data_IF_932853743401
#
_entry.id   IF_932853743401
#
_cell.length_a   1.000
_cell.length_b   1.000
_cell.length_c   1.000
_cell.angle_alpha   90.00
_cell.angle_beta   90.00
_cell.angle_gamma   90.00
#
_symmetry.space_group_name_H-M   'P 1'
#
loop_
_entity.id
_entity.type
_entity.pdbx_description
1 polymer ?
#
# COMPACT_ATOMS: atom_id res chain seq x y z
N UNK A 1 -15.63 0.61 2.18
CA UNK A 1 -14.44 2.02 2.49
C UNK A 1 -15.65 3.17 2.36
N UNK A 2 -15.97 4.40 3.54
CA UNK A 2 -16.46 5.50 3.07
C UNK A 2 -15.08 6.31 2.93
N UNK A 3 -15.67 7.19 2.18
CA UNK A 3 -14.43 8.49 1.35
C UNK A 3 -13.33 9.02 2.45
N UNK A 4 -13.57 9.17 4.05
CA UNK A 4 -12.82 9.48 4.92
C UNK A 4 -11.72 8.59 5.32
N UNK A 5 -12.20 7.20 5.22
CA UNK A 5 -11.36 6.37 5.14
C UNK A 5 -10.71 6.28 4.17
N UNK A 6 -11.23 5.99 2.91
CA UNK A 6 -10.35 6.00 1.76
C UNK A 6 -8.87 7.21 1.46
N UNK A 7 -9.51 8.33 1.82
CA UNK A 7 -8.75 9.76 2.23
C UNK A 7 -7.54 9.10 3.25
N UNK A 8 -7.72 9.04 4.25
CA UNK A 8 -6.92 8.25 5.50
C UNK A 8 -5.96 6.97 4.96
N UNK A 9 -6.53 5.87 3.90
CA UNK A 9 -5.59 5.36 3.53
C UNK A 9 -4.64 5.81 2.48
N UNK A 10 -4.89 6.18 1.85
CA UNK A 10 -4.63 6.79 0.33
C UNK A 10 -3.16 7.90 1.30
N UNK A 11 -2.90 8.79 2.26
CA UNK A 11 -2.69 9.41 3.01
C UNK A 11 -1.29 8.15 3.58
N UNK A 12 -1.83 7.30 4.43
CA UNK A 12 -0.69 6.50 4.84
C UNK A 12 -0.04 5.25 4.11
N UNK A 13 -0.63 4.56 3.19
CA UNK A 13 0.08 4.17 1.78
C UNK A 13 1.25 5.05 1.13
N UNK A 14 1.03 6.53 0.92
CA UNK A 14 1.80 7.58 0.48
C UNK A 14 2.83 7.51 1.50
N UNK A 15 2.38 7.74 2.95
CA UNK A 15 3.42 8.24 3.72
C UNK A 15 4.55 6.48 4.04
N UNK A 16 3.85 5.64 3.82
CA UNK A 16 4.64 4.04 4.00
C UNK A 16 5.69 4.16 2.18
N UNK A 17 5.16 4.61 1.48
CA UNK A 17 6.13 4.72 0.59
C UNK A 17 7.16 5.59 0.50
N UNK A 18 6.84 6.99 0.93
CA UNK A 18 7.72 8.25 1.46
C UNK A 18 8.80 7.93 2.09
N UNK A 19 8.77 6.99 3.33
CA UNK A 19 8.99 6.28 4.46
C UNK A 19 10.49 5.14 4.08
N UNK A 20 9.48 4.14 3.42
CA UNK A 20 10.33 3.21 2.35
C UNK A 20 11.32 3.77 1.67
N UNK A 21 11.26 4.64 0.42
CA UNK A 21 11.96 5.89 -0.30
C UNK A 21 13.33 6.29 1.06
N UNK A 22 13.04 6.78 2.07
CA UNK A 22 13.96 7.79 2.86
C UNK A 22 14.63 6.30 3.28
N UNK A 23 14.46 5.77 3.72
CA UNK A 23 15.47 4.09 3.97
C UNK A 23 16.09 4.00 3.23
N UNK A 24 15.51 3.27 1.74
CA UNK A 24 16.10 2.86 0.70
C UNK A 24 17.60 4.23 0.53
N UNK A 25 17.23 5.18 0.40
CA UNK A 25 18.35 6.04 0.40
C UNK A 25 19.74 6.22 0.94
N UNK A 26 19.14 5.86 2.33
CA UNK A 26 19.82 5.92 3.27
C UNK A 26 20.72 4.92 3.59
N UNK A 27 20.35 3.87 2.77
CA UNK A 27 20.46 1.88 2.55
C UNK A 27 21.90 2.46 1.28
N UNK A 28 21.68 2.73 0.35
CA UNK A 28 22.20 3.51 -0.87
C UNK A 28 23.57 4.28 -0.37
N UNK A 29 23.15 5.29 0.36
CA UNK A 29 24.29 6.09 0.86
C UNK A 29 25.19 5.35 1.70
N UNK A 30 24.88 4.49 2.93
CA UNK A 30 25.73 3.62 3.62
C UNK A 30 26.57 2.77 2.28
N UNK A 31 26.05 1.83 1.74
CA UNK A 31 26.41 1.49 0.88
C UNK A 31 27.67 2.04 0.10
N UNK A 32 28.18 3.17 0.16
CA UNK A 32 28.38 4.54 -1.47
C UNK A 32 28.76 5.42 -0.36
N UNK A 33 29.30 5.07 0.67
CA UNK A 33 29.87 6.64 1.40
C UNK A 33 31.15 7.42 1.45
N UNK A 34 32.27 6.73 0.35
CA UNK A 34 32.83 7.97 -0.45
C UNK A 34 32.56 8.39 -1.29
N UNK A 35 31.14 8.03 -1.93
CA UNK A 35 30.87 8.38 -3.43
C UNK A 35 29.74 9.66 -2.48
N UNK A 36 29.06 9.43 -1.65
CA UNK A 36 28.16 9.95 -1.07
C UNK A 36 28.43 11.45 -0.42
N UNK A 37 29.22 11.70 0.07
CA UNK A 37 30.20 12.77 0.81
C UNK A 37 29.13 13.30 1.89
N UNK A 38 28.74 12.09 2.26
CA UNK A 38 27.54 12.53 3.47
C UNK A 38 28.25 13.31 4.22
N UNK A 39 27.91 15.08 4.54
CA UNK A 39 28.60 16.19 5.55
C UNK A 39 27.84 15.69 7.35
N UNK A 40 28.72 16.37 8.08
CA UNK A 40 28.49 15.90 9.72
C UNK A 40 27.14 16.43 10.12
N UNK A 41 26.29 17.11 9.25
CA UNK A 41 25.09 17.73 9.86
C UNK A 41 23.80 16.61 8.90
N UNK A 42 22.85 16.02 10.54
CA UNK A 42 22.03 15.28 9.84
C UNK A 42 21.08 16.45 9.56
N UNK A 43 20.01 15.52 8.38
CA UNK A 43 19.02 15.63 8.06
C UNK A 43 18.87 15.48 6.45
N UNK A 44 17.13 15.93 5.97
CA UNK A 44 16.55 14.99 4.68
C UNK A 44 17.63 16.07 3.46
N UNK A 45 17.52 17.22 3.90
CA UNK A 45 18.20 17.85 2.49
C UNK A 45 19.81 17.41 2.01
N UNK A 46 20.81 17.00 3.62
CA UNK A 46 22.18 16.49 3.09
C UNK A 46 22.04 15.22 2.78
N UNK A 47 20.74 14.05 2.96
CA UNK A 47 20.39 12.80 2.59
C UNK A 47 20.46 12.80 1.33
N UNK A 48 19.32 13.54 1.00
CA UNK A 48 19.24 14.19 -0.15
C UNK A 48 20.40 14.27 -1.72
N UNK A 49 20.82 15.50 -1.27
CA UNK A 49 22.05 15.56 -1.75
C UNK A 49 23.25 14.79 -1.97
N UNK A 50 23.53 13.53 -1.01
CA UNK A 50 24.19 12.96 -0.94
C UNK A 50 23.73 11.36 -1.49
N UNK A 51 22.60 11.71 -1.79
CA UNK A 51 21.97 10.38 -2.69
C UNK A 51 22.07 10.77 -4.05
N UNK A 52 22.21 12.34 -4.48
CA UNK A 52 22.01 12.70 -5.67
C UNK A 52 23.87 12.74 -6.35
N UNK A 53 24.54 12.87 -5.47
CA UNK A 53 26.06 12.31 -5.76
C UNK A 53 26.24 11.32 -6.34
N UNK A 54 25.36 9.98 -5.51
CA UNK A 54 25.71 8.46 -6.05
C UNK A 54 25.11 8.30 -7.26
N UNK A 55 24.11 9.17 -7.69
CA UNK A 55 23.16 8.64 -8.64
C UNK A 55 23.84 9.82 -9.96
N UNK A 56 24.58 11.04 -9.58
CA UNK A 56 25.60 11.53 -10.98
C UNK A 56 26.58 11.00 -10.79
N UNK A 57 26.92 10.12 -10.13
CA UNK A 57 28.57 9.35 -10.42
C UNK A 57 28.24 8.00 -11.48
N UNK A 58 26.82 7.55 -11.30
CA UNK A 58 26.16 6.09 -12.48
C UNK A 58 26.42 6.87 -14.34
N UNK A 59 27.01 8.10 -14.21
CA UNK A 59 27.43 8.33 -15.30
C UNK A 59 29.22 8.28 -15.52
N UNK A 60 29.66 7.97 -16.70
CA UNK A 60 30.38 7.32 -16.75
C UNK A 60 31.85 7.98 -16.60
N UNK A 61 32.15 7.63 -15.19
CA UNK A 61 33.27 7.63 -14.40
C UNK A 61 34.91 8.07 -15.13
N UNK A 62 34.61 8.59 -16.36
CA UNK A 62 36.25 8.87 -17.05
C UNK A 62 36.50 10.32 -17.36
N UNK A 63 35.85 10.92 -16.38
CA UNK A 63 35.82 12.61 -16.61
C UNK A 63 37.11 13.58 -16.16
N UNK A 64 37.78 12.65 -15.36
CA UNK A 64 38.63 13.87 -14.28
C UNK A 64 39.80 14.61 -15.52
N UNK A 65 40.01 13.77 -16.48
CA UNK A 65 41.03 14.38 -17.62
C UNK A 65 40.38 15.40 -18.73
N UNK A 66 39.60 16.26 -18.22
CA UNK A 66 39.71 17.30 -19.43
C UNK A 66 38.56 18.66 -19.21
N UNK A 67 39.43 19.64 -19.55
CA UNK A 67 38.99 21.55 -19.06
C UNK A 67 37.53 21.31 -18.99
N UNK A 68 36.80 21.17 -17.85
CA UNK A 68 35.47 21.81 -17.22
C UNK A 68 35.47 22.94 -18.07
N UNK A 69 34.65 23.65 -19.13
CA UNK A 69 34.23 25.07 -19.00
C UNK A 69 32.86 25.18 -18.55
N UNK A 70 32.56 25.79 -17.33
CA UNK A 70 31.09 26.12 -17.32
C UNK A 70 30.67 27.22 -17.66
N UNK A 71 29.50 27.18 -18.97
CA UNK A 71 28.50 28.28 -19.35
C UNK A 71 27.46 28.29 -18.64
N UNK A 72 26.56 29.32 -18.21
CA UNK A 72 25.52 29.27 -17.55
C UNK A 72 24.14 28.50 -17.56
N UNK A 73 24.55 27.71 -18.55
CA UNK A 73 23.32 26.66 -18.59
C UNK A 73 23.73 24.58 -19.21
N UNK A 74 25.40 24.94 -19.71
CA UNK A 74 25.64 23.97 -20.32
C UNK A 74 27.54 23.43 -19.11
N UNK A 75 27.69 22.09 -19.10
CA UNK A 75 28.55 21.62 -18.81
C UNK A 75 29.08 20.86 -20.31
N UNK A 76 30.32 21.15 -20.87
CA UNK A 76 31.00 20.30 -21.81
C UNK A 76 31.77 19.67 -21.23
N UNK A 77 31.57 18.37 -21.79
CA UNK A 77 32.60 17.67 -20.91
C UNK A 77 33.56 16.57 -22.71
N UNK A 78 34.65 16.87 -22.54
CA UNK A 78 35.70 15.86 -23.69
C UNK A 78 36.00 14.64 -23.26
N UNK A 79 35.29 13.20 -23.73
CA UNK A 79 36.32 12.41 -23.49
C UNK A 79 36.35 11.66 -24.99
N UNK A 80 37.53 10.65 -25.29
CA UNK A 80 37.75 10.19 -26.29
C UNK A 80 37.93 11.02 -27.94
N UNK A 81 37.61 12.45 -27.31
CA UNK A 81 37.62 13.30 -28.71
C UNK A 81 36.26 13.48 -29.28
N UNK A 82 34.62 12.88 -28.08
CA UNK A 82 33.65 13.08 -28.56
C UNK A 82 33.41 13.98 -27.11
N UNK A 83 32.81 15.28 -27.44
CA UNK A 83 32.05 16.70 -26.89
C UNK A 83 30.60 15.90 -26.01
N UNK A 84 30.65 15.34 -24.76
CA UNK A 84 29.21 15.16 -24.25
C UNK A 84 28.84 17.00 -23.66
N UNK A 85 27.65 17.25 -24.18
CA UNK A 85 26.86 18.48 -23.76
C UNK A 85 25.68 18.03 -22.67
N UNK A 86 25.94 18.15 -21.50
CA UNK A 86 25.25 18.08 -19.99
C UNK A 86 24.36 19.49 -20.17
N UNK A 87 23.40 19.66 -20.81
CA UNK A 87 22.32 20.34 -20.48
C UNK A 87 21.94 20.56 -18.85
N UNK A 88 22.46 21.86 -18.85
CA UNK A 88 21.93 22.14 -17.41
C UNK A 88 19.99 22.22 -17.36
N UNK A 89 19.25 21.67 -15.88
CA UNK A 89 18.13 21.77 -16.49
C UNK A 89 17.99 23.89 -16.16
N UNK A 90 16.66 23.98 -16.74
CA UNK A 90 16.63 25.16 -16.64
C UNK A 90 15.98 25.92 -15.48
N UNK A 91 16.34 25.44 -14.55
CA UNK A 91 15.78 25.38 -12.72
C UNK A 91 16.73 26.03 -12.10
N UNK A 92 17.77 26.15 -12.04
CA UNK A 92 19.24 26.32 -11.82
C UNK A 92 19.82 25.53 -10.82
N UNK A 93 20.89 26.00 -9.55
CA UNK A 93 21.56 25.08 -8.82
C UNK A 93 21.51 25.58 -7.72
N UNK A 94 21.00 24.43 -6.78
CA UNK A 94 21.27 24.50 -5.13
C UNK A 94 22.40 23.76 -4.87
N UNK A 95 23.11 24.22 -3.80
CA UNK A 95 24.57 23.39 -3.36
C UNK A 95 25.42 22.07 -4.49
N UNK A 96 25.16 23.07 -5.34
CA UNK A 96 25.93 22.19 -6.79
C UNK A 96 24.89 20.81 -7.15
N UNK A 97 23.67 21.15 -7.02
CA UNK A 97 22.84 19.87 -7.21
C UNK A 97 21.54 20.68 -8.17
N UNK A 98 20.73 19.95 -9.34
CA UNK A 98 19.66 20.70 -9.62
C UNK A 98 19.28 21.15 -8.74
N UNK A 99 18.00 22.03 -8.72
CA UNK A 99 16.92 22.86 -7.84
C UNK A 99 15.66 22.09 -8.15
N UNK A 100 15.30 21.04 -8.73
CA UNK A 100 13.81 20.38 -9.03
C UNK A 100 14.37 19.06 -8.59
N UNK A 101 15.23 18.64 -9.01
CA UNK A 101 15.75 17.31 -8.28
C UNK A 101 15.74 17.33 -6.51
N UNK A 102 16.60 18.05 -6.18
CA UNK A 102 16.43 18.44 -4.47
C UNK A 102 15.09 18.74 -4.02
N UNK A 103 14.59 19.00 -4.93
CA UNK A 103 12.88 19.68 -4.62
C UNK A 103 12.57 18.10 -4.25
N UNK A 104 12.04 17.71 -5.33
CA UNK A 104 11.51 16.55 -5.84
C UNK A 104 11.77 15.34 -4.71
N UNK A 105 13.03 15.10 -4.27
CA UNK A 105 13.66 14.12 -3.52
C UNK A 105 13.33 14.18 -1.97
N UNK A 106 13.12 15.54 -1.49
CA UNK A 106 12.85 15.85 -0.12
C UNK A 106 11.35 15.60 -0.42
N UNK A 107 10.36 15.79 -1.48
CA UNK A 107 9.21 15.61 -1.24
C UNK A 107 8.83 14.04 -1.25
N UNK A 108 9.81 13.34 -2.09
CA UNK A 108 9.49 11.82 -2.44
C UNK A 108 9.84 11.29 -1.14
N UNK A 109 10.77 11.76 0.29
CA UNK A 109 11.14 11.46 1.09
C UNK A 109 9.92 11.46 2.82
N UNK A 110 8.73 12.58 1.90
CA UNK A 110 7.70 13.23 2.94
C UNK A 110 8.24 13.96 3.37
N UNK A 111 9.21 15.04 3.17
CA UNK A 111 10.08 16.08 4.30
C UNK A 111 10.03 17.08 3.36
N UNK A 112 8.27 18.17 3.76
CA UNK A 112 8.14 18.83 3.20
C UNK A 112 8.84 20.37 3.53
N UNK A 113 9.34 20.21 4.59
CA UNK A 113 10.48 21.27 5.65
C UNK A 113 11.54 21.33 5.09
N UNK A 114 12.62 20.42 4.54
CA UNK A 114 13.89 20.11 3.30
C UNK A 114 13.39 20.79 2.66
N UNK A 115 12.01 20.62 1.67
CA UNK A 115 11.96 20.73 0.72
C UNK A 115 11.99 22.46 0.38
N UNK A 116 11.11 23.02 1.44
CA UNK A 116 10.69 24.38 1.94
C UNK A 116 12.36 24.80 2.15
N UNK A 117 13.35 24.49 2.69
CA UNK A 117 14.65 24.96 3.17
C UNK A 117 15.20 24.80 1.36
N UNK A 118 15.15 24.25 1.07
CA UNK A 118 15.89 23.97 -0.81
C UNK A 118 15.46 24.98 -1.58
N UNK A 119 13.81 25.49 -1.48
CA UNK A 119 13.41 26.35 -2.58
C UNK A 119 13.63 28.03 -1.32
N UNK A 120 13.82 27.74 -0.50
CA UNK A 120 14.38 29.56 -0.06
C UNK A 120 15.69 29.71 0.28
N UNK A 121 16.52 28.81 -0.09
CA UNK A 121 17.78 28.32 -0.84
C UNK A 121 17.91 29.03 -2.19
N UNK A 122 17.24 28.84 -3.67
CA UNK A 122 16.77 28.82 -4.12
C UNK A 122 16.51 30.29 -4.81
N UNK A 123 15.82 30.86 -4.05
CA UNK A 123 15.25 32.00 -4.08
C UNK A 123 14.29 32.57 -5.59
N UNK A 124 14.42 33.53 -5.70
CA UNK A 124 13.99 34.53 -6.80
C UNK A 124 13.99 33.37 -8.38
N UNK A 125 15.11 32.37 -7.97
CA UNK A 125 15.05 31.91 -9.90
C UNK A 125 13.77 30.72 -9.90
N UNK A 126 13.20 30.38 -8.99
CA UNK A 126 12.23 29.76 -8.67
C UNK A 126 10.50 30.36 -8.96
N UNK A 127 10.33 31.80 -9.51
CA UNK A 127 9.37 32.84 -9.35
C UNK A 127 8.64 33.14 -8.37
N UNK A 128 7.61 31.89 -8.60
CA UNK A 128 5.95 32.03 -8.00
C UNK A 128 5.77 31.30 -6.83
N UNK A 129 6.68 30.11 -7.43
CA UNK A 129 6.65 28.81 -6.85
C UNK A 129 7.02 28.69 -5.08
N UNK A 130 7.75 29.63 -4.61
CA UNK A 130 7.99 29.26 -3.39
C UNK A 130 6.82 30.11 -2.50
N UNK A 131 6.33 30.88 -3.08
CA UNK A 131 4.82 31.31 -2.13
C UNK A 131 3.81 30.29 -2.54
N UNK A 132 3.53 29.62 -3.38
CA UNK A 132 2.31 28.18 -3.82
C UNK A 132 2.88 27.04 -2.42
N UNK A 133 4.52 26.45 -2.43
CA UNK A 133 5.25 25.51 -1.35
C UNK A 133 4.53 26.47 0.12
N UNK A 134 4.92 27.00 0.29
CA UNK A 134 4.90 27.86 1.42
C UNK A 134 3.74 27.96 2.03
N UNK A 135 2.55 28.27 1.12
CA UNK A 135 0.63 28.12 1.68
C UNK A 135 0.61 26.72 1.80
N UNK A 136 1.34 25.74 0.68
CA UNK A 136 0.74 24.52 0.59
C UNK A 136 1.51 23.69 1.98
N UNK A 137 2.44 24.07 3.12
CA UNK A 137 3.47 24.14 3.86
C UNK A 137 2.41 24.10 5.47
N UNK A 138 2.12 25.14 5.28
CA UNK A 138 1.32 26.20 5.74
C UNK A 138 -0.10 25.20 6.73
N UNK A 139 -0.46 25.23 5.54
CA UNK A 139 -2.18 24.05 5.53
C UNK A 139 -2.02 22.79 6.18
N UNK A 140 -2.53 22.74 7.60
CA UNK A 140 -2.97 21.80 7.74
C UNK A 140 -3.26 20.34 7.08
N UNK A 141 -4.03 20.48 6.20
CA UNK A 141 -4.72 20.02 4.61
C UNK A 141 -4.10 19.96 3.84
N UNK A 142 -3.03 20.88 3.77
CA UNK A 142 -1.59 20.98 2.42
C UNK A 142 -2.74 21.24 1.30
N UNK A 143 -3.79 22.89 1.40
CA UNK A 143 -3.88 23.71 1.11
C UNK A 143 -3.94 24.52 0.15
N UNK A 144 -3.89 24.94 -0.80
CA UNK A 144 -3.70 25.95 -1.72
C UNK A 144 -5.20 27.25 -1.66
N UNK A 145 -5.24 28.33 -1.58
CA UNK A 145 -6.19 29.36 -2.36
C UNK A 145 -7.12 29.63 -3.51
N UNK A 146 -7.70 29.60 -3.96
CA UNK A 146 -8.57 29.22 -5.22
C UNK A 146 -7.34 30.10 -6.38
N UNK A 147 -7.47 31.22 -5.52
CA UNK A 147 -6.12 32.55 -6.34
C UNK A 147 -5.06 31.88 -7.06
N UNK A 148 -4.38 31.15 -5.86
CA UNK A 148 -2.70 30.65 -5.75
C UNK A 148 -2.96 29.50 -6.88
N UNK A 149 -4.15 28.63 -6.59
CA UNK A 149 -4.71 27.67 -7.36
C UNK A 149 -4.19 27.93 -9.16
N UNK A 150 -5.23 28.90 -9.16
CA UNK A 150 -5.81 29.41 -10.50
C UNK A 150 -4.49 29.80 -11.13
N UNK A 151 -3.73 30.49 -10.64
CA UNK A 151 -2.47 30.86 -11.19
C UNK A 151 -1.22 29.86 -11.26
N UNK A 152 -1.00 28.57 -10.31
CA UNK A 152 -0.14 27.15 -10.33
C UNK A 152 -0.76 26.70 -11.67
N UNK A 153 -2.26 26.71 -11.83
CA UNK A 153 -2.76 25.77 -12.90
C UNK A 153 -2.61 26.96 -14.30
N UNK A 154 -2.26 27.91 -14.63
CA UNK A 154 -2.18 28.63 -15.27
C UNK A 154 -0.53 28.21 -15.94
N UNK A 155 0.35 28.65 -14.89
CA UNK A 155 1.74 28.24 -15.10
C UNK A 155 2.30 27.13 -15.32
N UNK A 156 1.52 26.11 -14.95
CA UNK A 156 1.58 24.47 -15.30
C UNK A 156 1.31 24.84 -16.93
N UNK A 157 0.31 25.03 -17.11
CA UNK A 157 -0.09 24.77 -18.42
C UNK A 157 0.76 25.74 -19.40
N UNK A 158 0.42 26.40 -18.88
CA UNK A 158 1.39 27.39 -20.24
C UNK A 158 2.79 27.48 -20.62
N UNK A 159 4.23 27.09 -19.56
CA UNK A 159 5.10 26.86 -19.47
C UNK A 159 5.54 25.69 -18.93
N UNK A 160 4.89 25.24 -17.46
CA UNK A 160 5.58 24.04 -16.99
C UNK A 160 5.34 22.28 -18.01
N UNK A 161 4.32 22.13 -18.17
CA UNK A 161 3.67 21.25 -19.51
C UNK A 161 5.18 20.62 -20.78
N UNK A 162 5.41 21.89 -21.28
CA UNK A 162 6.37 21.92 -22.20
C UNK A 162 8.15 22.05 -21.74
N UNK A 163 8.44 21.61 -20.88
CA UNK A 163 9.44 22.15 -19.68
C UNK A 163 10.47 20.78 -20.20
N UNK A 164 11.34 21.02 -20.24
CA UNK A 164 12.36 19.67 -20.71
C UNK A 164 12.68 18.81 -19.12
N UNK A 165 12.32 19.96 -17.90
CA UNK A 165 12.88 19.38 -16.51
C UNK A 165 12.03 18.46 -16.31
N UNK A 166 12.30 17.46 -16.46
CA UNK A 166 11.21 16.24 -15.77
C UNK A 166 10.84 16.76 -13.82
N UNK A 167 11.34 16.63 -13.08
CA UNK A 167 11.65 17.38 -12.02
C UNK A 167 10.48 17.94 -11.89
N UNK A 168 10.75 19.07 -12.30
CA UNK A 168 9.76 20.64 -12.19
C UNK A 168 8.36 19.85 -12.82
N UNK A 169 8.46 18.96 -13.74
CA UNK A 169 7.06 18.84 -14.48
C UNK A 169 6.27 17.94 -13.11
N UNK A 170 6.58 16.95 -12.73
CA UNK A 170 6.36 16.05 -11.39
C UNK A 170 6.43 16.72 -10.19
N UNK A 171 7.17 17.88 -9.84
CA UNK A 171 6.98 18.54 -8.54
C UNK A 171 5.91 19.60 -8.51
N UNK A 172 5.55 19.94 -9.76
CA UNK A 172 4.46 20.97 -9.89
C UNK A 172 2.86 19.90 -10.03
N UNK A 173 3.00 18.93 -10.67
CA UNK A 173 2.19 17.86 -10.45
C UNK A 173 1.61 17.08 -9.46
N UNK A 174 3.10 17.42 -8.17
CA UNK A 174 2.55 16.41 -7.00
C UNK A 174 2.12 17.80 -5.90
N UNK A 175 2.42 18.79 -6.01
CA UNK A 175 1.68 20.01 -5.83
C UNK A 175 0.55 19.85 -6.01
N UNK A 176 0.07 20.28 -6.87
CA UNK A 176 -1.60 20.34 -7.59
C UNK A 176 -2.20 19.02 -6.81
N UNK A 177 -1.68 17.59 -7.28
CA UNK A 177 -2.66 16.68 -7.22
C UNK A 177 -2.52 16.50 -5.82
N UNK A 178 -2.20 16.71 -4.52
CA UNK A 178 -1.82 16.66 -3.04
C UNK A 178 -3.08 17.79 -2.80
N UNK A 179 -2.92 18.75 -3.31
CA UNK A 179 -4.18 19.88 -3.76
C UNK A 179 -5.68 19.63 -3.17
N UNK A 180 -5.27 18.94 -4.97
CA UNK A 180 -6.63 18.40 -5.71
C UNK A 180 -7.23 17.09 -4.27
N UNK A 181 -6.84 16.57 -3.90
CA UNK A 181 -7.19 15.67 -2.81
C UNK A 181 -8.49 16.12 -2.06
N UNK A 182 -8.85 17.83 -2.43
CA UNK A 182 -9.55 18.23 -1.74
C UNK A 182 -10.25 19.52 -2.30
N UNK A 183 -10.55 19.75 -3.53
CA UNK A 183 -11.18 20.26 -4.56
C UNK A 183 -11.62 19.76 -5.90
N UNK A 184 -12.50 20.39 -6.98
CA UNK A 184 -13.40 19.76 -8.56
C UNK A 184 -12.12 20.35 -9.26
N UNK A 185 -11.02 20.76 -9.63
CA UNK A 185 -11.30 22.02 -10.77
C UNK A 185 -9.89 21.30 -11.78
N UNK A 186 -10.09 21.02 -12.85
CA UNK A 186 -9.14 21.42 -13.71
C UNK A 186 -8.94 20.33 -14.36
N UNK A 187 -8.14 19.90 -15.71
CA UNK A 187 -7.10 18.99 -16.43
C UNK A 187 -5.73 19.11 -16.33
N UNK A 188 -5.05 18.57 -15.24
CA UNK A 188 -4.20 17.60 -15.57
C UNK A 188 -3.54 16.91 -16.45
N UNK A 189 -2.84 15.87 -16.85
CA UNK A 189 -2.23 15.10 -17.61
C UNK A 189 -2.10 13.76 -16.89
N UNK A 190 -3.50 13.59 -16.26
CA UNK A 190 -3.13 12.32 -15.39
C UNK A 190 -1.98 10.95 -15.83
N UNK A 191 -2.50 10.86 -17.10
CA UNK A 191 -1.90 9.76 -17.80
C UNK A 191 -0.87 9.76 -18.59
N UNK A 192 0.02 10.61 -17.58
CA UNK A 192 1.48 10.71 -18.25
C UNK A 192 2.24 9.80 -17.14
N UNK A 193 3.25 9.12 -17.33
CA UNK A 193 3.62 7.87 -16.66
C UNK A 193 4.82 8.53 -16.04
N UNK A 194 5.30 9.65 -16.38
CA UNK A 194 6.61 9.68 -16.08
C UNK A 194 7.79 8.89 -15.80
N UNK A 195 8.01 8.16 -16.81
CA UNK A 195 8.49 6.95 -16.81
C UNK A 195 10.30 7.58 -16.67
N UNK A 196 10.50 8.87 -16.82
CA UNK A 196 11.61 9.33 -16.86
C UNK A 196 12.29 9.73 -15.84
N UNK A 197 11.05 9.49 -14.53
CA UNK A 197 11.58 9.73 -13.35
C UNK A 197 11.00 8.59 -12.07
N UNK A 198 9.97 7.53 -12.53
CA UNK A 198 9.02 6.77 -11.99
C UNK A 198 9.66 5.41 -12.60
N UNK A 199 10.90 5.05 -12.56
CA UNK A 199 11.65 4.07 -12.75
C UNK A 199 10.82 3.00 -12.11
N UNK A 200 10.82 3.21 -11.06
CA UNK A 200 9.72 2.10 -10.16
C UNK A 200 8.48 1.61 -9.57
N UNK A 201 8.08 0.78 -9.60
CA UNK A 201 6.44 0.51 -9.31
C UNK A 201 6.14 1.59 -8.14
N UNK A 202 7.19 1.14 -6.93
CA UNK A 202 6.73 2.35 -5.85
C UNK A 202 6.94 3.69 -5.99
N UNK A 203 7.62 4.09 -6.94
CA UNK A 203 7.48 5.54 -7.20
C UNK A 203 6.28 5.81 -8.31
N UNK A 204 6.13 5.08 -9.14
CA UNK A 204 4.92 5.01 -10.25
C UNK A 204 3.71 4.96 -9.14
N UNK A 205 3.91 4.26 -7.98
CA UNK A 205 2.47 4.37 -7.32
C UNK A 205 2.16 5.47 -5.80
N UNK A 206 3.49 6.32 -5.82
CA UNK A 206 3.44 7.34 -4.72
C UNK A 206 3.20 8.73 -5.92
N UNK A 207 3.44 8.78 -6.92
CA UNK A 207 3.03 10.31 -7.65
C UNK A 207 1.82 9.52 -8.27
N UNK A 208 0.75 8.73 -8.06
CA UNK A 208 -0.36 8.34 -8.84
C UNK A 208 -1.05 8.31 -7.63
N UNK A 209 -0.60 8.24 -6.18
CA UNK A 209 -2.06 8.26 -5.27
C UNK A 209 -1.73 9.55 -4.65
N UNK A 210 -0.35 10.37 -5.31
CA UNK A 210 -0.54 11.76 -4.78
C UNK A 210 -1.53 13.04 -5.49
N UNK A 211 -2.11 12.16 -7.13
CA UNK A 211 -2.65 12.75 -7.95
C UNK A 211 -4.25 12.29 -7.65
N UNK A 212 -4.57 11.54 -6.65
CA UNK A 212 -6.18 11.40 -6.42
C UNK A 212 -6.99 12.26 -5.93
N UNK A 213 -8.18 12.25 -6.60
CA UNK A 213 -9.57 13.36 -5.90
C UNK A 213 -10.09 12.45 -5.52
N UNK A 214 -11.31 12.77 -4.61
CA UNK A 214 -11.69 12.25 -3.40
C UNK A 214 -12.98 13.17 -3.90
N UNK A 215 -13.62 14.09 -4.25
CA UNK A 215 -14.02 15.54 -4.37
C UNK A 215 -14.74 15.33 -5.68
N UNK A 216 -14.24 14.71 -6.53
CA UNK A 216 -14.73 14.92 -7.97
C UNK A 216 -16.10 14.94 -8.48
N UNK A 217 -16.55 15.87 -9.54
CA UNK A 217 -17.18 16.13 -9.77
C UNK A 217 -17.41 14.78 -11.08
N UNK A 218 -18.36 14.25 -11.63
CA UNK A 218 -18.81 13.51 -12.53
C UNK A 218 -18.53 13.58 -14.02
N UNK A 219 -18.56 15.33 -14.07
CA UNK A 219 -18.11 15.90 -15.16
C UNK A 219 -16.78 16.24 -15.35
N UNK A 220 -15.78 15.77 -14.93
CA UNK A 220 -14.68 16.34 -15.08
C UNK A 220 -13.38 15.24 -14.41
N UNK A 221 -12.85 14.88 -15.97
CA UNK A 221 -11.94 14.06 -16.18
C UNK A 221 -10.88 14.10 -15.08
N UNK A 222 -10.78 13.22 -13.84
CA UNK A 222 -9.82 13.39 -12.81
C UNK A 222 -9.55 11.99 -12.29
N UNK A 223 -8.19 11.59 -11.85
CA UNK A 223 -8.23 10.53 -11.03
C UNK A 223 -8.40 9.88 -9.98
N UNK A 224 -9.77 9.33 -9.62
CA UNK A 224 -9.87 8.72 -8.65
C UNK A 224 -9.36 7.52 -8.06
N UNK A 225 -9.63 6.53 -6.72
CA UNK A 225 -8.95 5.65 -6.39
C UNK A 225 -9.88 4.72 -7.15
N UNK A 226 -10.59 4.75 -7.23
CA UNK A 226 -11.29 3.60 -8.00
C UNK A 226 -10.94 3.47 -9.27
N UNK A 227 -10.25 4.48 -10.61
CA UNK A 227 -9.87 4.67 -11.29
C UNK A 227 -8.37 3.94 -11.58
N UNK A 228 -7.72 4.22 -10.69
CA UNK A 228 -6.37 3.68 -9.94
C UNK A 228 -6.50 2.33 -10.09
N UNK A 229 -7.38 2.06 -9.14
CA UNK A 229 -8.30 0.09 -8.77
C UNK A 229 -7.87 -0.36 -10.09
N UNK A 230 -8.78 0.37 -10.93
CA UNK A 230 -9.65 -0.73 -12.12
C UNK A 230 -7.69 -0.74 -13.34
N UNK A 231 -7.29 0.38 -13.39
CA UNK A 231 -6.27 0.56 -14.15
C UNK A 231 -4.86 -0.40 -13.54
N UNK A 232 -5.09 -0.87 -12.25
CA UNK A 232 -4.40 -1.73 -12.09
C UNK A 232 -4.74 -3.12 -12.19
N UNK A 233 -5.39 -3.45 -11.51
CA UNK A 233 -6.35 -4.73 -11.57
C UNK A 233 -6.73 -5.32 -13.25
N UNK A 234 -7.41 -4.39 -14.01
CA UNK A 234 -8.38 -5.11 -14.34
C UNK A 234 -7.28 -4.93 -16.27
N UNK A 235 -7.13 -3.20 -16.34
CA UNK A 235 -5.87 -3.43 -17.71
C UNK A 235 -5.03 -3.54 -17.68
N UNK A 236 -3.73 -3.18 -16.70
CA UNK A 236 -2.81 -3.81 -16.49
C UNK A 236 -2.76 -5.41 -15.84
N UNK A 237 -3.34 -5.86 -15.29
CA UNK A 237 -3.91 -7.20 -14.55
C UNK A 237 -2.05 -7.81 -13.71
N UNK A 238 -2.67 -9.03 -13.55
CA UNK A 238 -1.26 -10.16 -12.97
C UNK A 238 -0.19 -9.98 -14.04
N UNK A 239 -0.77 -10.55 -15.43
CA UNK A 239 0.40 -10.71 -16.68
C UNK A 239 1.77 -9.63 -16.34
N UNK A 240 1.21 -8.07 -16.44
CA UNK A 240 1.89 -7.10 -16.65
C UNK A 240 2.86 -6.86 -15.38
N UNK A 241 2.71 -7.16 -14.16
CA UNK A 241 3.66 -7.81 -13.03
C UNK A 241 4.19 -8.82 -12.87
N UNK A 242 4.65 -9.73 -14.08
CA UNK A 242 4.96 -11.01 -13.51
C UNK A 242 4.56 -11.36 -12.11
N UNK A 243 3.03 -11.54 -12.10
CA UNK A 243 2.85 -11.69 -10.64
C UNK A 243 3.32 -13.06 -9.88
N UNK A 244 3.21 -14.19 -10.93
CA UNK A 244 3.60 -15.39 -9.93
C UNK A 244 5.21 -15.23 -10.00
N UNK A 245 5.56 -14.81 -10.67
CA UNK A 245 7.53 -14.61 -10.28
C UNK A 245 7.74 -13.57 -9.21
N UNK A 246 7.27 -12.88 -9.39
CA UNK A 246 7.15 -11.20 -8.33
C UNK A 246 5.59 -11.06 -7.32
N UNK A 247 5.40 -12.25 -7.03
CA UNK A 247 4.12 -12.09 -6.35
C UNK A 247 4.14 -10.74 -5.09
N UNK A 248 5.18 -10.78 -4.36
CA UNK A 248 5.06 -9.80 -3.66
C UNK A 248 5.10 -8.32 -3.93
N UNK A 249 5.41 -8.11 -5.48
CA UNK A 249 5.66 -6.80 -5.75
C UNK A 249 3.87 -6.43 -6.23
N UNK A 250 3.22 -7.57 -7.09
CA UNK A 250 1.83 -7.54 -7.07
C UNK A 250 0.66 -7.60 -6.35
N UNK A 251 1.44 -8.10 -4.95
CA UNK A 251 0.68 -8.26 -3.95
C UNK A 251 1.01 -6.53 -3.09
N UNK A 252 2.03 -6.38 -3.20
CA UNK A 252 2.07 -4.92 -2.62
C UNK A 252 1.32 -3.57 -3.43
N UNK A 253 1.35 -3.47 -4.86
CA UNK A 253 0.30 -2.87 -6.22
C UNK A 253 -0.82 -2.78 -5.14
N UNK A 254 -1.38 -4.46 -5.05
CA UNK A 254 -2.76 -3.80 -4.75
C UNK A 254 -3.32 -3.89 -3.23
N UNK A 255 -2.07 -4.00 -2.42
CA UNK A 255 -2.34 -3.52 -0.65
C UNK A 255 -2.47 -2.03 -0.88
N UNK A 256 -1.55 -1.54 -1.48
CA UNK A 256 -1.61 0.12 -1.18
C UNK A 256 -2.01 0.74 -2.43
N UNK A 257 -3.30 0.31 -3.24
CA UNK A 257 -3.93 0.83 -4.13
C UNK A 257 -5.50 0.10 -3.13
N UNK A 258 -5.56 -0.24 -1.63
CA UNK A 258 -7.16 -0.64 -0.89
C UNK A 258 -7.41 -1.74 -1.21
N UNK A 259 -6.94 -2.65 -2.59
CA UNK A 259 -7.49 -3.51 -3.47
C UNK A 259 -7.73 -4.91 -2.70
N UNK A 260 -7.91 -4.94 -1.68
CA UNK A 260 -7.48 -5.97 -0.43
C UNK A 260 -8.39 -7.52 -0.42
N UNK A 261 -8.98 -7.42 -1.08
CA UNK A 261 -9.78 -8.97 -1.66
C UNK A 261 -9.20 -9.60 -2.55
N UNK A 262 -8.57 -8.68 -3.80
CA UNK A 262 -8.16 -9.21 -4.73
C UNK A 262 -6.88 -9.51 -4.25
N UNK A 263 -6.02 -9.08 -3.63
CA UNK A 263 -4.41 -9.06 -2.80
C UNK A 263 -4.79 -10.62 -2.29
N UNK A 264 -5.37 -10.49 -1.40
CA UNK A 264 -5.44 -11.76 -0.08
C UNK A 264 -5.83 -13.04 -1.38
N UNK A 265 -7.08 -12.99 -2.21
CA UNK A 265 -7.35 -14.02 -3.26
C UNK A 265 -6.33 -14.33 -4.37
N UNK A 266 -5.32 -13.29 -4.72
CA UNK A 266 -4.03 -13.96 -5.57
C UNK A 266 -2.96 -14.21 -5.06
N UNK A 267 -2.78 -14.12 -3.73
CA UNK A 267 -1.93 -14.83 -2.71
C UNK A 267 -1.78 -15.88 -2.61
N UNK A 268 -3.16 -16.55 -2.31
CA UNK A 268 -3.97 -17.56 -1.76
C UNK A 268 -3.58 -18.58 -2.58
N UNK A 269 -3.59 -18.17 -3.81
CA UNK A 269 -3.77 -19.03 -4.78
C UNK A 269 -2.50 -19.77 -4.77
N UNK A 270 -1.40 -18.73 -4.52
CA UNK A 270 0.23 -19.66 -4.60
C UNK A 270 0.31 -20.33 -3.25
N UNK A 271 0.63 -21.63 -3.00
CA UNK A 271 0.52 -22.72 -1.98
C UNK A 271 1.52 -21.96 -1.11
N UNK A 272 2.81 -21.80 -1.24
CA UNK A 272 3.77 -21.42 0.04
C UNK A 272 3.30 -20.42 0.36
N UNK A 273 2.63 -19.42 0.07
CA UNK A 273 2.05 -18.48 0.48
C UNK A 273 0.72 -18.02 1.01
N UNK A 274 0.06 -19.26 0.67
CA UNK A 274 -1.52 -18.89 1.30
C UNK A 274 -1.87 -18.60 2.72
N UNK A 275 -0.82 -19.53 3.46
CA UNK A 275 -0.99 -19.09 4.98
C UNK A 275 -0.89 -17.62 5.18
N UNK A 276 0.07 -16.83 4.49
CA UNK A 276 -0.12 -15.38 4.83
C UNK A 276 -1.20 -15.06 4.63
N UNK A 277 -1.67 -15.28 3.16
CA UNK A 277 -2.83 -14.77 3.03
C UNK A 277 -4.20 -14.90 3.70
N UNK A 278 -4.38 -15.78 4.57
CA UNK A 278 -5.11 -16.24 5.69
C UNK A 278 -4.75 -15.79 6.31
N UNK A 279 -3.53 -15.24 7.38
CA UNK A 279 -3.45 -14.29 8.27
C UNK A 279 -3.63 -12.53 8.01
N UNK A 280 -3.30 -12.44 6.66
CA UNK A 280 -3.34 -10.90 5.90
C UNK A 280 -5.35 -10.96 6.52
N UNK A 281 -5.78 -11.50 6.01
CA UNK A 281 -7.01 -11.66 5.72
C UNK A 281 -7.76 -11.72 7.03
N UNK A 282 -7.52 -12.69 8.16
CA UNK A 282 -7.82 -12.69 9.34
C UNK A 282 -8.01 -10.47 10.00
N UNK A 283 -6.38 -10.37 9.45
CA UNK A 283 -5.89 -9.01 10.25
C UNK A 283 -6.81 -8.10 9.77
N UNK A 284 -7.13 -7.99 8.48
CA UNK A 284 -8.16 -7.09 7.78
C UNK A 284 -9.72 -7.41 8.09
N UNK A 285 -10.02 -8.51 8.57
CA UNK A 285 -11.06 -8.88 9.18
C UNK A 285 -11.63 -8.57 10.49
N UNK A 286 -10.67 -8.47 11.22
CA UNK A 286 -10.76 -7.89 12.23
C UNK A 286 -10.50 -6.30 12.52
N UNK A 287 -10.17 -5.59 11.71
CA UNK A 287 -10.20 -4.37 11.49
C UNK A 287 -11.32 -3.39 10.87
N UNK A 288 -12.30 -4.38 10.26
CA UNK A 288 -13.06 -4.34 9.33
C UNK A 288 -12.99 -3.23 7.86
N UNK A 289 -12.11 -3.71 7.30
CA UNK A 289 -11.07 -3.43 5.85
C UNK A 289 -11.52 -4.14 4.97
N UNK A 290 -12.13 -5.64 5.55
CA UNK A 290 -12.34 -6.88 4.62
C UNK A 290 -13.93 -6.57 4.13
N UNK A 291 -14.46 -6.40 2.62
CA UNK A 291 -15.48 -7.10 2.63
C UNK A 291 -15.85 -8.61 1.78
N UNK A 292 -16.89 -8.99 3.35
CA UNK A 292 -17.05 -10.78 2.81
C UNK A 292 -17.93 -10.78 1.76
N UNK A 293 -17.86 -11.71 0.93
CA UNK A 293 -19.39 -12.45 0.60
C UNK A 293 -20.52 -12.72 1.73
N UNK A 294 -21.86 -12.36 0.86
CA UNK A 294 -22.33 -12.97 1.77
C UNK A 294 -23.02 -14.42 1.40
N UNK A 295 -22.57 -15.11 0.40
CA UNK A 295 -22.88 -16.29 0.45
C UNK A 295 -21.56 -17.33 0.08
N UNK A 296 -21.52 -18.30 0.77
CA UNK A 296 -20.53 -19.46 0.74
C UNK A 296 -20.12 -19.96 -0.72
N UNK A 297 -21.29 -20.13 -1.09
CA UNK A 297 -21.43 -20.60 -2.71
C UNK A 297 -20.47 -20.00 -3.38
N UNK A 298 -20.51 -18.63 -3.02
CA UNK A 298 -19.71 -17.83 -4.04
C UNK A 298 -18.24 -18.27 -4.23
N UNK A 299 -17.83 -17.78 -5.55
CA UNK A 299 -16.35 -17.79 -5.78
C UNK A 299 -15.53 -17.13 -4.88
N UNK A 300 -13.69 -17.08 -4.98
CA UNK A 300 -13.24 -17.12 -3.81
C UNK A 300 -13.48 -15.41 -3.49
N UNK A 301 -13.50 -14.92 -4.84
CA UNK A 301 -13.30 -13.94 -4.61
C UNK A 301 -14.50 -13.19 -6.39
N UNK A 302 -15.54 -12.11 -6.01
CA UNK A 302 -16.80 -12.09 -6.63
C UNK A 302 -17.12 -10.63 -6.60
N UNK A 303 -17.80 -10.26 -7.83
CA UNK A 303 -18.61 -8.61 -7.55
C UNK A 303 -19.96 -8.69 -7.16
N UNK A 304 -20.53 -8.00 -6.02
CA UNK A 304 -22.04 -7.79 -6.16
C UNK A 304 -22.29 -6.89 -6.94
N UNK A 305 -23.57 -6.96 -7.37
CA UNK A 305 -24.18 -5.96 -8.36
C UNK A 305 -24.64 -5.06 -7.33
N UNK A 306 -24.77 -4.58 -6.37
CA UNK A 306 -24.93 -3.58 -5.25
C UNK A 306 -23.81 -2.55 -4.96
N UNK A 307 -22.71 -3.52 -5.12
CA UNK A 307 -21.50 -2.79 -5.28
C UNK A 307 -20.82 -1.80 -6.49
N UNK A 308 -20.44 -0.89 -5.88
CA UNK A 308 -20.06 0.35 -6.95
C UNK A 308 -19.01 -0.66 -7.49
N UNK A 309 -18.17 -0.62 -8.93
CA UNK A 309 -17.34 -0.64 -9.80
C UNK A 309 -16.16 0.13 -8.93
N UNK A 310 -15.04 -0.44 -9.06
CA UNK A 310 -14.51 -2.04 -9.06
C UNK A 310 -14.23 -3.33 -7.56
N UNK A 311 -15.19 -2.53 -6.65
CA UNK A 311 -15.37 -3.34 -5.14
C UNK A 311 -15.14 -4.72 -6.20
N UNK A 312 -14.92 -5.56 -4.86
CA UNK A 312 -14.94 -6.67 -4.99
C UNK A 312 -15.01 -7.71 -3.58
N UNK A 313 -15.67 -8.48 -3.03
CA UNK A 313 -15.98 -8.94 -1.88
C UNK A 313 -14.91 -10.26 -2.52
N UNK A 314 -14.57 -10.76 -0.98
CA UNK A 314 -13.93 -12.05 -0.55
C UNK A 314 -14.61 -13.22 -0.13
N UNK A 315 -15.15 -14.16 -0.41
CA UNK A 315 -15.11 -15.34 0.49
C UNK A 315 -14.66 -15.63 1.33
N UNK A 316 -14.82 -15.23 2.73
CA UNK A 316 -13.62 -15.36 3.86
C UNK A 316 -13.56 -16.75 4.47
N UNK A 317 -14.96 -17.61 4.05
CA UNK A 317 -15.24 -18.44 4.98
C UNK A 317 -14.39 -19.57 4.14
N UNK A 318 -14.72 -19.54 2.92
CA UNK A 318 -13.99 -20.64 1.59
C UNK A 318 -12.44 -20.60 1.47
N UNK A 319 -11.92 -19.25 1.66
CA UNK A 319 -9.93 -18.95 2.25
C UNK A 319 -10.26 -19.81 3.60
N UNK A 320 -10.64 -19.56 4.25
CA UNK A 320 -10.56 -20.50 5.88
C UNK A 320 -10.46 -22.37 5.64
N UNK A 321 -11.70 -22.59 4.94
CA UNK A 321 -11.87 -23.70 4.75
C UNK A 321 -10.67 -24.43 3.59
N UNK A 322 -10.22 -23.56 2.65
CA UNK A 322 -9.28 -24.18 2.06
C UNK A 322 -7.70 -24.13 2.59
N UNK A 323 -7.46 -23.19 3.34
CA UNK A 323 -6.60 -23.11 4.17
C UNK A 323 -6.49 -24.59 5.25
N UNK A 324 -7.65 -24.76 6.08
CA UNK A 324 -7.65 -25.87 7.01
C UNK A 324 -7.79 -27.35 6.38
N UNK A 325 -8.47 -27.82 5.18
CA UNK A 325 -8.13 -29.28 4.60
C UNK A 325 -7.07 -29.21 4.17
N UNK A 326 -6.00 -28.24 4.02
CA UNK A 326 -4.23 -28.92 4.11
C UNK A 326 -3.85 -29.70 5.56
N UNK A 327 -4.39 -29.22 6.58
CA UNK A 327 -4.06 -29.91 7.49
C UNK A 327 -4.62 -31.31 8.39
N UNK A 328 -6.01 -31.31 7.33
CA UNK A 328 -6.77 -32.86 8.03
C UNK A 328 -6.20 -33.92 7.10
N UNK A 329 -5.26 -33.51 5.36
CA UNK A 329 -4.93 -34.89 5.13
C UNK A 329 -3.22 -34.85 5.50
N UNK A 330 -2.52 -34.60 6.02
CA UNK A 330 -1.14 -34.30 6.40
C UNK A 330 -1.06 -34.72 8.04
N UNK A 331 -1.97 -34.65 8.92
CA UNK A 331 -1.72 -34.74 10.24
C UNK A 331 -2.93 -35.03 11.47
N UNK A 332 -3.35 -36.49 11.79
CA UNK A 332 -4.18 -36.29 12.59
C UNK A 332 -3.69 -36.29 14.22
N UNK A 333 -2.15 -36.91 13.56
CA UNK A 333 -1.11 -36.92 15.17
C UNK A 333 0.07 -36.20 15.62
N UNK A 334 0.52 -35.34 14.80
CA UNK A 334 1.28 -34.06 15.50
C UNK A 334 0.53 -32.91 16.09
N UNK A 335 -0.57 -32.99 15.72
CA UNK A 335 -1.79 -32.02 16.46
C UNK A 335 -2.32 -32.69 17.84
N UNK A 336 -1.88 -34.23 18.25
CA UNK A 336 -1.66 -34.46 19.45
C UNK A 336 -0.36 -34.71 20.44
N UNK A 337 0.45 -34.90 19.32
CA UNK A 337 1.26 -35.07 20.31
C UNK A 337 2.46 -33.78 20.75
N UNK A 338 2.21 -32.70 20.23
CA UNK A 338 2.80 -31.71 20.77
C UNK A 338 2.63 -31.14 22.12
N UNK A 339 1.53 -32.05 23.29
CA UNK A 339 1.14 -31.45 24.30
C UNK A 339 1.97 -31.17 25.33
N UNK A 340 3.61 -31.57 24.93
CA UNK A 340 4.41 -31.33 26.18
C UNK A 340 5.68 -29.89 25.79
N UNK A 341 5.63 -29.40 25.10
CA UNK A 341 6.57 -28.41 24.63
C UNK A 341 6.37 -27.41 25.47
N UNK A 342 6.92 -26.56 26.21
CA UNK A 342 7.07 -25.04 27.21
C UNK A 342 6.25 -24.50 26.20
N UNK A 343 5.32 -23.79 26.73
CA UNK A 343 4.30 -22.34 26.62
C UNK A 343 5.28 -21.21 26.55
N UNK A 344 6.54 -21.40 25.61
CA UNK A 344 7.36 -20.03 25.76
C UNK A 344 7.71 -19.29 23.75
N UNK A 345 7.78 -20.07 22.85
CA UNK A 345 8.23 -19.71 21.92
C UNK A 345 7.04 -19.78 20.65
N UNK A 346 5.73 -19.35 20.36
CA UNK A 346 5.07 -19.29 19.58
C UNK A 346 4.62 -17.79 19.60
N UNK A 347 4.52 -16.91 18.83
CA UNK A 347 3.85 -15.49 18.74
C UNK A 347 1.81 -15.76 17.85
N UNK A 348 2.21 -17.11 17.96
CA UNK A 348 0.88 -17.79 17.65
C UNK A 348 -0.32 -17.57 18.21
N UNK A 349 -0.18 -18.04 19.54
CA UNK A 349 -0.93 -18.27 20.74
C UNK A 349 -1.27 -16.78 21.17
N UNK A 350 -0.86 -15.57 21.33
CA UNK A 350 -0.60 -14.60 22.25
C UNK A 350 -2.04 -13.13 21.80
N UNK A 351 -1.50 -13.76 19.97
CA UNK A 351 -3.03 -13.30 19.38
C UNK A 351 -4.58 -13.47 19.45
N UNK A 352 -4.66 -14.30 20.06
CA UNK A 352 -5.60 -15.19 20.46
C UNK A 352 -6.71 -14.50 21.66
N UNK A 353 -6.20 -14.34 22.36
CA UNK A 353 -6.31 -14.10 23.67
C UNK A 353 -7.13 -12.60 24.01
N UNK A 354 -6.62 -11.97 22.43
CA UNK A 354 -7.46 -10.27 22.29
C UNK A 354 -8.81 -10.96 21.43
N UNK A 355 -9.38 -11.71 21.25
CA UNK A 355 -10.20 -12.37 20.87
C UNK A 355 -11.44 -12.86 21.53
N UNK A 356 -11.18 -12.86 23.18
CA UNK A 356 -12.08 -12.85 23.87
C UNK A 356 -13.17 -11.52 24.46
N UNK A 357 -13.31 -10.69 24.06
CA UNK A 357 -14.00 -9.33 24.74
C UNK A 357 -14.78 -8.38 23.03
N UNK A 358 -14.45 -9.09 21.96
CA UNK A 358 -15.45 -8.18 21.29
C UNK A 358 -15.04 -9.44 20.00
N UNK A 359 -14.92 -10.11 19.69
CA UNK A 359 -15.63 -11.07 18.44
C UNK A 359 -16.09 -12.03 18.54
N UNK A 360 -16.62 -12.70 19.64
CA UNK A 360 -18.07 -13.39 19.64
C UNK A 360 -19.23 -12.90 18.54
N UNK A 361 -19.42 -12.04 17.85
CA UNK A 361 -20.32 -11.77 16.97
C UNK A 361 -20.02 -12.65 15.30
N UNK A 362 -18.68 -12.56 15.05
CA UNK A 362 -18.04 -12.76 14.19
C UNK A 362 -17.95 -14.69 13.77
N UNK A 363 -17.61 -15.15 15.09
CA UNK A 363 -17.27 -16.66 14.90
C UNK A 363 -18.60 -17.50 15.02
N UNK A 364 -19.74 -17.05 15.45
CA UNK A 364 -21.10 -17.86 15.34
C UNK A 364 -21.18 -17.81 13.51
N UNK A 365 -21.04 -16.22 13.38
CA UNK A 365 -21.55 -16.52 11.70
C UNK A 365 -20.92 -17.33 10.68
N UNK A 366 -19.69 -17.14 11.08
CA UNK A 366 -18.90 -18.37 10.13
C UNK A 366 -19.05 -19.68 10.16
N UNK A 367 -18.73 -20.11 11.48
CA UNK A 367 -19.66 -21.46 12.03
C UNK A 367 -21.22 -21.60 11.32
N UNK A 368 -21.72 -20.84 11.50
CA UNK A 368 -23.28 -21.09 10.42
C UNK A 368 -23.52 -21.26 9.44
N UNK A 369 -22.66 -20.28 8.68
CA UNK A 369 -22.41 -19.71 7.26
C UNK A 369 -21.61 -20.95 6.65
N UNK A 370 -20.75 -21.88 6.93
CA UNK A 370 -20.14 -22.84 6.92
C UNK A 370 -20.74 -24.15 6.84
N UNK A 371 -21.52 -24.39 8.20
CA UNK A 371 -22.44 -26.10 7.98
C UNK A 371 -21.30 -26.92 8.39
N UNK A 372 -20.18 -26.62 8.22
CA UNK A 372 -19.21 -27.17 8.58
C UNK A 372 -19.03 -27.64 10.05
N UNK A 373 -19.77 -27.99 11.00
CA UNK A 373 -20.07 -28.08 12.31
C UNK A 373 -19.16 -29.22 13.36
N UNK A 374 -19.16 -30.14 12.45
CA UNK A 374 -17.71 -31.37 12.62
C UNK A 374 -16.29 -31.14 12.53
N UNK A 375 -16.11 -30.06 11.63
CA UNK A 375 -14.70 -29.30 11.53
C UNK A 375 -14.18 -28.15 11.97
N UNK A 376 -15.02 -27.39 12.67
CA UNK A 376 -14.95 -26.06 13.14
C UNK A 376 -15.29 -26.46 14.46
N UNK A 377 -16.43 -26.74 15.34
CA UNK A 377 -17.04 -27.28 16.75
C UNK A 377 -16.38 -28.33 17.11
N UNK A 378 -15.51 -29.35 16.51
CA UNK A 378 -15.76 -30.88 16.85
C UNK A 378 -16.59 -31.74 16.43
N UNK A 379 -16.47 -33.35 17.11
CA UNK A 379 -17.73 -34.30 16.75
C UNK A 379 -17.74 -35.11 18.26
N UNK A 380 -18.87 -35.52 18.37
CA UNK A 380 -19.18 -36.50 19.30
C UNK A 380 -18.76 -37.84 18.90
N UNK A 381 -18.12 -38.25 20.12
CA UNK A 381 -17.14 -39.68 19.47
C UNK A 381 -18.16 -40.46 20.13
N UNK A 382 -17.48 -41.91 19.91
CA UNK A 382 -18.96 -43.40 20.06
C UNK A 382 -18.51 -43.33 21.72
N UNK A 383 -17.96 -43.01 21.88
CA UNK A 383 -17.45 -43.42 23.50
C UNK A 383 -18.19 -42.06 24.65
N UNK A 384 -18.87 -41.00 23.59
CA UNK A 384 -19.39 -40.15 24.56
C UNK A 384 -18.66 -38.95 24.32
N UNK A 385 -17.21 -39.11 24.38
CA UNK A 385 -16.41 -38.16 24.42
C UNK A 385 -16.48 -37.01 22.88
N UNK A 386 -15.99 -35.63 23.19
CA UNK A 386 -15.90 -34.76 21.88
C UNK A 386 -14.67 -34.74 21.91
N UNK A 387 -14.58 -34.93 20.24
CA UNK A 387 -13.25 -34.85 19.37
C UNK A 387 -13.16 -33.45 18.90
N UNK A 388 -12.08 -32.72 19.78
CA UNK A 388 -12.05 -31.04 19.44
C UNK A 388 -11.95 -30.66 18.15
N UNK A 389 -12.70 -30.01 17.42
CA UNK A 389 -12.48 -29.43 16.15
C UNK A 389 -11.44 -28.44 15.97
N UNK A 390 -11.79 -27.51 14.97
CA UNK A 390 -10.71 -26.54 14.88
C UNK A 390 -10.44 -25.42 15.74
N UNK A 391 -11.81 -24.77 16.08
CA UNK A 391 -11.98 -23.78 17.16
C UNK A 391 -11.62 -24.32 18.71
N UNK A 392 -11.33 -25.42 18.82
CA UNK A 392 -10.87 -25.97 20.85
C UNK A 392 -9.07 -25.38 20.64
N UNK A 393 -9.09 -25.72 19.30
CA UNK A 393 -7.17 -25.06 19.25
C UNK A 393 -6.87 -23.65 19.96
N UNK A 394 -7.66 -23.15 19.89
CA UNK A 394 -7.57 -21.51 19.94
C UNK A 394 -7.91 -21.13 21.35
N UNK A 395 -8.11 -21.86 22.60
CA UNK A 395 -7.98 -21.70 23.78
C UNK A 395 -9.50 -21.07 24.28
N UNK A 396 -10.24 -20.81 23.62
CA UNK A 396 -11.73 -19.97 23.44
C UNK A 396 -12.81 -20.76 23.97
N UNK A 397 -13.41 -19.98 24.89
CA UNK A 397 -14.55 -20.81 25.33
C UNK A 397 -15.58 -21.45 24.41
N UNK A 398 -15.10 -22.27 23.70
CA UNK A 398 -15.81 -23.34 22.76
C UNK A 398 -17.45 -23.55 23.26
N UNK A 399 -17.43 -23.21 24.34
CA UNK A 399 -18.61 -23.50 25.00
C UNK A 399 -19.94 -22.46 24.31
N UNK A 400 -19.65 -21.49 24.93
CA UNK A 400 -20.18 -20.26 24.35
C UNK A 400 -20.66 -19.87 22.90
N UNK A 401 -19.30 -20.55 22.12
CA UNK A 401 -19.74 -20.50 20.69
C UNK A 401 -20.78 -21.72 20.21
N UNK A 402 -20.91 -22.74 20.85
CA UNK A 402 -21.71 -23.95 20.67
C UNK A 402 -22.74 -23.65 20.76
N UNK A 403 -23.60 -23.06 21.70
CA UNK A 403 -24.22 -23.04 22.58
C UNK A 403 -25.41 -21.24 21.66
N UNK A 404 -24.56 -20.90 21.30
CA UNK A 404 -25.31 -19.59 20.25
C UNK A 404 -25.39 -20.30 18.62
N UNK A 405 -24.67 -20.93 18.11
CA UNK A 405 -24.97 -21.25 17.25
C UNK A 405 -25.71 -22.73 17.26
N UNK A 406 -26.07 -23.31 17.79
CA UNK A 406 -27.17 -24.29 18.22
C UNK A 406 -28.66 -23.55 18.26
N UNK A 407 -28.86 -22.53 18.98
CA UNK A 407 -29.70 -21.37 19.30
C UNK A 407 -29.94 -20.75 17.85
N UNK A 408 -29.15 -19.76 17.62
CA UNK A 408 -29.37 -19.68 15.91
C UNK A 408 -29.86 -20.59 14.70
N UNK A 409 -29.19 -22.20 14.98
CA UNK A 409 -29.49 -22.96 13.79
C UNK A 409 -31.18 -24.01 14.28
N UNK A 410 -31.33 -23.95 15.16
CA UNK A 410 -32.78 -23.89 15.59
C UNK A 410 -33.65 -22.77 15.51
N UNK A 411 -33.40 -21.87 15.42
CA UNK A 411 -34.12 -20.47 15.11
C UNK A 411 -34.51 -20.64 13.59
N UNK A 412 -33.50 -21.19 12.87
CA UNK A 412 -33.43 -21.23 11.01
C UNK A 412 -34.65 -22.39 10.59
N UNK A 413 -34.55 -23.27 11.75
CA UNK A 413 -35.08 -24.90 11.53
C UNK A 413 -34.70 -25.91 11.52
N UNK A 414 -33.11 -25.54 11.40
CA UNK A 414 -32.62 -26.95 11.14
C UNK A 414 -32.15 -27.76 12.35
N UNK A 415 -33.31 -27.92 12.69
CA UNK A 415 -33.43 -29.07 14.26
C UNK A 415 -32.15 -30.09 14.36
N UNK A 416 -32.26 -31.10 13.21
CA UNK A 416 -30.72 -32.11 13.16
C UNK A 416 -29.59 -31.64 13.84
N UNK A 417 -29.16 -30.76 13.33
CA UNK A 417 -28.01 -30.07 13.03
C UNK A 417 -27.74 -29.20 14.54
N UNK A 418 -29.19 -28.39 15.25
CA UNK A 418 -29.23 -27.78 16.47
C UNK A 418 -28.72 -28.99 17.69
N UNK A 419 -29.75 -30.03 17.33
CA UNK A 419 -29.51 -30.67 18.53
C UNK A 419 -28.10 -31.41 18.15
N UNK A 420 -27.63 -31.87 17.34
CA UNK A 420 -26.13 -32.22 17.19
C UNK A 420 -25.49 -31.28 18.01
N UNK A 421 -25.62 -29.77 17.99
CA UNK A 421 -24.86 -29.09 18.57
C UNK A 421 -25.04 -29.00 19.86
N UNK A 422 -26.29 -28.74 20.26
CA UNK A 422 -26.53 -28.37 21.74
C UNK A 422 -25.49 -30.19 23.04
N UNK A 423 -25.81 -31.24 22.11
CA UNK A 423 -24.91 -32.47 22.75
C UNK A 423 -23.58 -32.13 22.72
N UNK A 424 -22.83 -31.35 21.52
CA UNK A 424 -21.30 -30.76 21.74
C UNK A 424 -21.16 -29.64 22.96
N UNK A 425 -22.05 -29.32 22.86
CA UNK A 425 -21.99 -28.51 24.28
C UNK A 425 -22.20 -28.86 25.93
N UNK A 426 -22.72 -29.77 25.88
CA UNK A 426 -23.19 -30.67 27.04
C UNK A 426 -21.73 -31.06 27.46
N UNK A 427 -21.31 -31.66 26.62
CA UNK A 427 -19.62 -32.71 27.05
C UNK A 427 -18.27 -32.19 27.02
N UNK A 428 -18.57 -30.36 26.90
CA UNK A 428 -17.51 -29.49 26.55
C UNK A 428 -16.63 -29.47 27.93
N UNK A 429 -16.46 -30.70 29.08
CA UNK A 429 -15.86 -30.08 29.97
C UNK A 429 -14.19 -30.83 29.63
#
# INVERSE_FOLDING_TARGET
>A
MNKNTQKAFVRNARSYLEQSYKKFITAQISGNLQQAQLGGVPGTCNLVRSYLNIRQATLPRGLEDGLVQQFDNVVVCCHDGLVYLFVMLPGGVVEGHPTWAMIYYCLRCGDLNAAQAVVKKAGHQLGDFPQFLQEYVANSDHRLSPGNETRLQLQYRRVVKQCPDPYKRVVYLIILGIWRLYCIVGQCDYMEDHADIADKIDDYLWVKLCQIQFDADERTETLTLQKLQTLLYEEYGESHFNGYQQPFLYFQVLILTAQFEAAIEFLSRIERLRCHAVHVAIVLFTTNLLQCSQSTQAQLLSKDPNDPSPQRRLNFARLIMMYTRKFEETDPQEAASSTSTSSADLPYFQLNASFSNQSLLNKHELVQETKEYEMLLGKLMKDGTRKPGAIDKFQVDTRRILDKVARDTESKGAFEDAVKLYDLSKVSE
#
